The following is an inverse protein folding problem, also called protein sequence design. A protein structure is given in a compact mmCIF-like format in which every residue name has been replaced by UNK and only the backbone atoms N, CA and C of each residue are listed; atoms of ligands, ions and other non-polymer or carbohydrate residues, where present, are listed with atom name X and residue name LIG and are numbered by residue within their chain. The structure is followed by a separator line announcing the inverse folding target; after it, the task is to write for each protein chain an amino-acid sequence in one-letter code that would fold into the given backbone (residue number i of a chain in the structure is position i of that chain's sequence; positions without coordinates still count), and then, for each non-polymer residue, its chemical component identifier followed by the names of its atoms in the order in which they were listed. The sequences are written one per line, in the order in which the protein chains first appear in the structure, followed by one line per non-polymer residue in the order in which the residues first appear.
data_IF_240815974977
#
_entry.id   IF_240815974977
#
_cell.length_a   1.000
_cell.length_b   1.000
_cell.length_c   1.000
_cell.angle_alpha   90.00
_cell.angle_beta   90.00
_cell.angle_gamma   90.00
#
_symmetry.space_group_name_H-M   'P 1'
#
loop_
_entity.id
_entity.type
_entity.pdbx_description
1 polymer ?
#
# COMPACT_ATOMS: atom_id res chain seq x y z
N UNK A 1 33.35 66.31 70.30
CA UNK A 1 33.72 66.36 69.42
C UNK A 1 33.31 64.75 68.79
N UNK A 2 32.20 64.11 67.77
CA UNK A 2 31.46 63.28 67.61
C UNK A 2 31.28 63.10 66.12
N UNK A 3 32.16 62.27 65.63
CA UNK A 3 32.10 61.95 64.41
C UNK A 3 31.18 60.74 63.74
N UNK A 4 30.42 61.58 62.97
CA UNK A 4 29.44 60.59 62.07
C UNK A 4 29.71 60.08 61.40
N UNK A 5 29.99 58.32 61.20
CA UNK A 5 30.60 57.34 60.03
C UNK A 5 28.62 57.48 59.51
N UNK A 6 28.86 57.72 58.00
CA UNK A 6 27.73 57.46 56.92
C UNK A 6 28.37 56.25 56.60
N UNK A 7 27.48 55.10 56.58
CA UNK A 7 27.49 53.68 56.08
C UNK A 7 25.68 53.65 54.69
N UNK A 8 27.20 53.90 53.63
CA UNK A 8 26.10 53.64 52.33
C UNK A 8 25.67 52.00 52.16
N UNK A 9 24.54 52.03 52.31
CA UNK A 9 24.17 50.61 51.43
C UNK A 9 23.76 50.75 50.22
N UNK A 10 24.87 49.69 49.51
CA UNK A 10 24.56 49.37 47.66
C UNK A 10 24.20 48.26 47.68
N UNK A 11 22.41 48.56 47.01
CA UNK A 11 21.44 47.60 46.63
C UNK A 11 22.35 47.22 45.46
N UNK A 12 22.19 45.92 45.20
CA UNK A 12 22.94 45.24 44.29
C UNK A 12 21.45 44.42 43.86
N UNK A 13 21.19 44.75 42.97
CA UNK A 13 19.98 44.76 41.94
C UNK A 13 19.93 43.17 40.97
N UNK A 14 19.82 41.56 41.55
CA UNK A 14 20.34 40.56 40.68
C UNK A 14 18.98 40.44 39.56
N UNK A 15 19.25 40.96 38.30
CA UNK A 15 18.50 40.56 37.52
C UNK A 15 18.36 39.29 37.02
N UNK A 16 17.23 38.96 37.23
CA UNK A 16 16.95 37.36 36.45
C UNK A 16 16.50 37.65 35.36
N UNK A 17 17.42 37.12 34.41
CA UNK A 17 17.33 37.17 32.79
C UNK A 17 16.62 35.77 32.83
N UNK A 18 15.96 35.62 32.25
CA UNK A 18 15.01 34.27 31.94
C UNK A 18 15.41 33.92 30.54
N UNK A 19 16.21 33.22 30.44
CA UNK A 19 16.54 32.80 29.05
C UNK A 19 15.17 32.16 29.00
N UNK A 20 14.35 32.36 28.01
CA UNK A 20 12.93 30.83 27.13
C UNK A 20 14.09 30.00 26.86
N UNK A 21 14.64 29.32 26.55
CA UNK A 21 15.24 28.23 25.99
C UNK A 21 13.55 27.86 24.71
N UNK A 22 13.79 28.54 23.49
CA UNK A 22 13.22 27.76 22.54
C UNK A 22 13.43 26.53 22.19
N UNK A 23 12.24 25.70 22.84
CA UNK A 23 12.60 24.31 22.14
C UNK A 23 12.68 24.15 20.32
N UNK A 24 13.63 23.74 19.93
CA UNK A 24 13.90 23.59 18.83
C UNK A 24 13.18 21.83 18.40
N UNK A 25 11.94 22.51 18.07
CA UNK A 25 11.30 21.51 17.59
C UNK A 25 11.91 20.67 16.45
N UNK A 26 12.40 19.44 16.65
CA UNK A 26 13.23 18.76 15.86
C UNK A 26 12.28 18.30 14.82
N UNK A 27 12.68 17.80 13.58
CA UNK A 27 11.62 17.61 12.65
C UNK A 27 11.75 16.17 12.62
N UNK A 28 10.68 15.55 12.78
CA UNK A 28 10.66 14.22 12.95
C UNK A 28 9.96 13.89 11.16
N UNK A 29 10.76 12.49 10.86
CA UNK A 29 10.70 12.11 9.78
C UNK A 29 9.96 10.64 9.92
N UNK A 30 9.03 10.42 9.48
CA UNK A 30 8.41 8.66 9.85
C UNK A 30 8.59 7.81 8.04
N UNK A 31 8.40 6.75 8.23
CA UNK A 31 8.52 6.11 6.90
C UNK A 31 7.11 5.21 7.06
N UNK A 32 6.27 5.71 5.96
CA UNK A 32 5.20 4.53 5.33
C UNK A 32 5.26 3.58 4.58
N UNK A 33 5.29 2.00 5.19
CA UNK A 33 5.80 0.70 3.96
C UNK A 33 3.93 0.50 3.47
N UNK A 34 3.74 0.42 2.70
CA UNK A 34 2.40 -0.19 1.80
C UNK A 34 2.64 -0.72 0.44
N UNK A 35 1.59 -1.24 -0.34
CA UNK A 35 1.88 -1.93 -1.40
C UNK A 35 1.38 -1.23 -2.19
N UNK A 36 1.98 -1.52 -3.50
CA UNK A 36 1.77 -0.53 -4.67
C UNK A 36 0.77 -0.01 -5.15
N UNK A 37 -0.72 -0.32 -5.36
CA UNK A 37 -1.65 0.55 -5.51
C UNK A 37 -2.33 1.55 -4.59
N UNK A 38 -1.51 1.45 -4.01
CA UNK A 38 -1.68 2.59 -2.59
C UNK A 38 -0.71 4.05 -2.49
N UNK A 39 0.13 4.33 -3.41
CA UNK A 39 0.73 5.27 -3.94
C UNK A 39 0.19 6.79 -3.13
N UNK A 40 -0.65 6.88 -4.41
CA UNK A 40 -1.30 8.11 -4.58
C UNK A 40 -2.65 8.37 -3.52
N UNK A 41 -2.96 7.34 -2.86
CA UNK A 41 -3.76 7.57 -1.28
C UNK A 41 -2.75 7.94 -0.04
N UNK A 42 -1.92 7.10 -0.50
CA UNK A 42 -0.72 7.64 1.07
C UNK A 42 -0.28 8.75 0.63
N UNK A 43 0.14 9.18 -0.79
CA UNK A 43 0.54 10.69 -0.64
C UNK A 43 -0.59 11.40 0.03
N UNK A 44 -1.88 11.54 -0.39
CA UNK A 44 -2.96 12.10 -0.07
C UNK A 44 -3.25 12.41 1.39
N UNK A 45 -3.17 10.89 1.99
CA UNK A 45 -3.39 11.16 3.87
C UNK A 45 -1.97 11.39 4.24
N UNK A 46 -0.59 11.18 3.93
CA UNK A 46 0.50 12.09 4.67
C UNK A 46 0.14 13.47 4.49
N UNK A 47 0.23 14.18 3.07
CA UNK A 47 0.17 15.71 3.01
C UNK A 47 -0.73 15.96 3.98
N UNK A 48 -2.03 15.02 4.06
CA UNK A 48 -3.68 15.88 4.83
C UNK A 48 -2.77 15.84 6.37
N UNK A 49 -2.72 14.05 7.00
CA UNK A 49 -1.88 14.18 8.10
C UNK A 49 -0.75 15.29 8.59
N UNK A 50 0.23 15.65 7.81
CA UNK A 50 0.93 16.35 7.89
C UNK A 50 0.78 17.95 8.60
N UNK A 51 -0.41 18.37 7.70
CA UNK A 51 -1.26 19.58 8.15
C UNK A 51 -2.00 19.67 9.22
N UNK A 52 -2.92 18.31 9.44
CA UNK A 52 -3.80 18.17 10.82
C UNK A 52 -2.86 18.21 11.79
N UNK A 53 -1.91 17.71 11.84
CA UNK A 53 -1.06 17.58 13.24
C UNK A 53 -0.55 18.90 13.27
N UNK A 54 0.41 19.37 12.48
CA UNK A 54 0.95 20.67 12.47
C UNK A 54 -0.45 21.80 12.88
N UNK A 55 -1.61 21.91 12.44
CA UNK A 55 -2.81 22.88 13.28
C UNK A 55 -2.74 22.37 14.26
N UNK A 56 -2.83 21.46 14.67
CA UNK A 56 -2.91 20.96 16.46
C UNK A 56 -2.01 21.16 17.08
N UNK A 57 -0.73 21.38 16.78
CA UNK A 57 0.70 22.41 17.45
C UNK A 57 1.52 21.21 17.79
N UNK A 58 1.53 20.19 16.72
CA UNK A 58 2.78 19.26 16.35
C UNK A 58 3.77 19.82 15.81
N UNK A 59 4.84 18.84 16.10
CA UNK A 59 6.20 19.79 15.17
C UNK A 59 5.92 19.20 13.63
N UNK A 60 6.91 19.91 12.92
CA UNK A 60 6.90 19.51 11.28
C UNK A 60 7.55 18.21 11.28
N UNK A 61 6.42 17.68 10.66
CA UNK A 61 6.69 15.87 10.19
C UNK A 61 6.74 15.86 8.71
N UNK A 62 7.94 14.82 8.14
CA UNK A 62 7.89 13.88 6.81
C UNK A 62 7.86 13.01 6.89
N UNK A 63 6.92 12.34 5.97
CA UNK A 63 6.75 11.34 5.60
C UNK A 63 7.42 10.82 4.46
N UNK A 64 7.92 9.92 4.60
CA UNK A 64 8.92 9.14 3.37
C UNK A 64 7.80 8.16 3.56
N UNK A 65 8.10 7.36 1.97
CA UNK A 65 7.32 6.65 1.36
C UNK A 65 7.64 5.36 0.59
N UNK A 66 7.53 4.07 0.99
CA UNK A 66 8.27 2.79 0.17
C UNK A 66 6.89 2.29 -0.24
N UNK A 67 6.86 2.14 -1.26
CA UNK A 67 5.77 1.07 -2.04
C UNK A 67 6.42 -0.04 -2.69
N UNK A 68 5.67 -1.26 -3.11
CA UNK A 68 5.88 -2.55 -3.52
C UNK A 68 5.05 -3.73 -3.69
N UNK A 69 5.44 -4.58 -4.43
CA UNK A 69 4.38 -6.01 -3.62
C UNK A 69 4.13 -6.31 -2.21
N UNK A 70 3.03 -6.59 -1.75
CA UNK A 70 3.00 -7.03 -0.30
C UNK A 70 3.92 -7.43 0.50
N UNK A 71 4.04 -8.93 0.11
CA UNK A 71 5.11 -9.60 0.01
C UNK A 71 6.63 -9.30 0.50
N UNK A 72 6.90 -8.85 -0.48
CA UNK A 72 8.09 -8.14 -0.63
C UNK A 72 8.32 -6.70 0.49
N UNK A 73 7.42 -6.39 0.56
CA UNK A 73 7.56 -5.12 1.25
C UNK A 73 7.50 -5.82 2.94
N UNK A 74 6.74 -6.77 3.34
CA UNK A 74 6.55 -7.66 4.60
C UNK A 74 8.16 -8.05 4.73
N UNK A 75 9.01 -8.38 3.62
CA UNK A 75 10.43 -8.98 3.85
C UNK A 75 11.31 -7.97 4.05
N UNK A 76 10.90 -6.94 3.47
CA UNK A 76 12.22 -5.45 3.43
C UNK A 76 11.91 -5.14 4.80
N UNK A 77 10.94 -4.94 5.67
CA UNK A 77 10.29 -4.81 7.07
C UNK A 77 11.19 -6.02 7.79
N UNK A 78 10.69 -7.23 7.92
CA UNK A 78 11.50 -8.43 8.68
C UNK A 78 13.22 -8.05 8.31
N UNK A 79 13.46 -8.14 6.86
CA UNK A 79 14.91 -7.62 7.04
C UNK A 79 15.71 -6.58 7.90
N UNK A 80 14.82 -5.71 8.54
CA UNK A 80 15.76 -4.65 9.04
C UNK A 80 15.01 -2.93 8.29
N UNK A 81 14.26 -2.77 7.41
CA UNK A 81 13.56 -1.66 6.54
C UNK A 81 13.38 -1.10 8.07
N UNK A 82 13.96 -0.03 8.49
CA UNK A 82 12.84 0.94 9.77
C UNK A 82 11.97 1.50 9.26
N UNK A 83 10.11 0.72 9.46
CA UNK A 83 9.35 1.89 9.33
C UNK A 83 8.20 1.48 10.21
N UNK A 84 7.61 3.05 10.25
CA UNK A 84 6.86 3.55 11.83
C UNK A 84 5.86 3.18 11.21
N UNK A 85 5.21 2.90 9.91
CA UNK A 85 3.56 2.59 9.71
C UNK A 85 4.11 1.56 8.28
N UNK A 86 3.27 0.84 8.61
CA UNK A 86 2.90 -0.57 7.82
C UNK A 86 1.60 -1.03 7.39
N UNK A 87 1.08 -0.87 6.08
CA UNK A 87 0.21 -1.29 5.17
C UNK A 87 -0.04 -2.00 4.52
N UNK A 88 -0.67 -3.14 4.32
CA UNK A 88 -0.57 -4.28 3.67
C UNK A 88 -1.45 -4.85 3.00
N UNK A 89 -1.33 -5.94 1.89
CA UNK A 89 -2.48 -6.41 0.58
C UNK A 89 -3.39 -7.32 1.64
N UNK A 90 -2.70 -8.30 2.42
CA UNK A 90 -3.12 -9.35 3.42
C UNK A 90 -2.79 -9.30 4.71
N UNK A 91 -3.58 -10.06 5.74
CA UNK A 91 -3.42 -10.22 7.27
C UNK A 91 -2.00 -10.96 7.37
N UNK A 92 -1.76 -12.24 6.09
CA UNK A 92 -0.67 -12.84 6.56
C UNK A 92 0.34 -12.38 6.03
N UNK A 93 0.42 -11.52 5.30
CA UNK A 93 1.85 -10.56 5.47
C UNK A 93 1.92 -9.57 6.81
N UNK A 94 1.19 -9.27 7.29
CA UNK A 94 1.21 -8.37 8.90
C UNK A 94 1.14 -9.71 9.54
N UNK A 95 1.19 -10.75 9.75
CA UNK A 95 1.33 -11.68 10.38
C UNK A 95 2.58 -12.23 10.73
N UNK A 96 3.38 -12.29 8.99
CA UNK A 96 4.95 -12.82 9.09
C UNK A 96 6.21 -11.47 9.81
N UNK A 97 5.27 -10.22 9.50
CA UNK A 97 5.89 -9.09 10.41
C UNK A 97 5.61 -9.28 11.89
N UNK A 98 4.75 -9.47 12.43
CA UNK A 98 4.46 -9.84 14.31
C UNK A 98 4.99 -11.28 14.55
N UNK A 99 5.00 -12.09 13.67
CA UNK A 99 6.41 -13.19 13.82
C UNK A 99 7.49 -13.03 13.78
N UNK A 100 7.92 -12.02 13.35
CA UNK A 100 9.24 -11.50 13.54
C UNK A 100 9.67 -10.68 14.78
N UNK A 101 8.68 -10.20 15.96
CA UNK A 101 8.32 -9.57 16.71
C UNK A 101 8.52 -7.84 16.67
N UNK A 102 8.40 -7.31 15.24
CA UNK A 102 8.30 -6.24 14.47
C UNK A 102 7.54 -5.27 15.19
N UNK A 103 6.27 -6.00 15.43
CA UNK A 103 5.11 -5.31 15.62
C UNK A 103 4.30 -6.54 16.90
N UNK A 104 3.46 -6.26 17.55
CA UNK A 104 2.79 -7.12 18.25
C UNK A 104 1.95 -7.75 17.63
N UNK A 105 1.57 -9.07 18.40
CA UNK A 105 0.71 -10.01 18.14
C UNK A 105 -0.92 -9.81 18.07
N UNK A 106 -1.12 -9.24 18.83
CA UNK A 106 -2.86 -8.51 18.59
C UNK A 106 -2.72 -7.03 18.16
N UNK A 107 -1.94 -7.19 16.49
CA UNK A 107 -2.03 -5.69 16.10
C UNK A 107 -3.44 -5.59 15.83
N UNK A 108 -4.50 -6.10 15.15
CA UNK A 108 -5.42 -6.19 14.73
C UNK A 108 -6.50 -5.50 15.40
N UNK A 109 -6.65 -5.62 16.88
CA UNK A 109 -7.22 -5.26 17.87
C UNK A 109 -6.87 -3.89 18.03
N UNK A 110 -5.88 -3.21 17.57
CA UNK A 110 -5.01 -1.90 18.07
C UNK A 110 -5.62 -0.77 16.95
N UNK A 111 -6.80 -1.04 15.78
CA UNK A 111 -7.37 0.07 15.26
C UNK A 111 -8.39 -0.34 14.96
N UNK A 112 -9.35 0.65 14.65
CA UNK A 112 -10.96 0.10 14.39
C UNK A 112 -10.80 -0.82 12.94
N UNK A 113 -12.08 -1.52 12.75
CA UNK A 113 -12.35 -2.51 11.73
C UNK A 113 -11.09 -3.29 11.51
N UNK A 114 -10.45 -4.05 12.27
CA UNK A 114 -9.61 -5.10 12.16
C UNK A 114 -7.89 -4.68 12.12
N UNK A 115 -8.02 -2.92 12.32
CA UNK A 115 -7.01 -2.20 11.77
C UNK A 115 -6.92 -2.11 9.96
N UNK A 116 -7.96 -2.43 9.78
CA UNK A 116 -7.79 -2.23 8.10
C UNK A 116 -8.97 -0.65 7.76
N UNK A 117 -7.47 -0.25 7.07
CA UNK A 117 -8.27 1.36 6.77
C UNK A 117 -9.10 1.50 5.45
N UNK A 118 -9.56 0.43 4.95
CA UNK A 118 -10.08 0.41 3.95
C UNK A 118 -10.35 -1.23 3.14
N UNK A 119 -11.20 -1.11 2.00
CA UNK A 119 -11.51 -2.28 1.14
C UNK A 119 -11.23 -2.44 -0.17
N UNK A 120 -10.80 -3.07 -1.14
CA UNK A 120 -11.37 -3.33 -2.29
C UNK A 120 -11.23 -4.79 -3.07
N UNK A 121 -11.61 -4.32 -4.01
CA UNK A 121 -11.88 -5.66 -5.44
C UNK A 121 -11.23 -6.00 -6.33
N UNK A 122 -11.43 -7.32 -6.87
CA UNK A 122 -10.08 -7.20 -8.14
C UNK A 122 -11.53 -7.12 -8.90
N UNK A 123 -10.97 -6.42 -10.45
CA UNK A 123 -11.41 -6.43 -11.70
C UNK A 123 -10.52 -6.76 -13.13
N UNK A 124 -11.34 -6.92 -13.81
CA UNK A 124 -10.61 -7.18 -15.09
C UNK A 124 -10.69 -6.08 -16.07
N UNK A 125 -9.52 -5.50 -16.14
CA UNK A 125 -9.05 -4.59 -17.31
C UNK A 125 -9.26 -5.02 -18.93
N UNK A 126 -9.75 -4.68 -19.71
CA UNK A 126 -9.38 -5.70 -21.04
C UNK A 126 -8.91 -4.13 -22.14
N UNK A 127 -8.72 -4.55 -23.07
CA UNK A 127 -8.34 -3.52 -24.59
C UNK A 127 -9.81 -3.30 -24.85
N UNK A 128 -9.91 -1.55 -25.17
CA UNK A 128 -11.26 -1.38 -25.80
C UNK A 128 -12.01 -2.32 -26.83
N UNK A 129 -13.38 -2.52 -26.38
CA UNK A 129 -14.12 -2.64 -27.41
C UNK A 129 -13.84 -4.66 -27.34
N UNK A 130 -13.38 -4.95 -25.83
CA UNK A 130 -13.05 -6.39 -25.44
C UNK A 130 -12.90 -7.24 -26.90
N UNK A 131 -12.04 -7.25 -27.95
CA UNK A 131 -12.08 -8.30 -28.48
C UNK A 131 -11.62 -9.44 -28.37
N UNK A 132 -11.42 -9.95 -27.25
CA UNK A 132 -11.41 -11.21 -27.16
C UNK A 132 -12.40 -11.46 -26.19
N UNK A 133 -13.47 -10.55 -25.87
CA UNK A 133 -14.65 -11.37 -25.67
C UNK A 133 -14.88 -11.36 -24.29
N UNK A 134 -13.59 -11.26 -23.32
CA UNK A 134 -13.59 -11.78 -22.14
C UNK A 134 -14.52 -11.40 -20.94
N UNK A 135 -15.25 -11.62 -20.33
CA UNK A 135 -16.62 -11.76 -19.75
C UNK A 135 -16.49 -12.47 -18.35
N UNK A 136 -15.81 -13.43 -18.25
CA UNK A 136 -15.87 -14.40 -17.08
C UNK A 136 -14.90 -15.16 -16.87
N UNK A 137 -13.89 -15.46 -15.50
CA UNK A 137 -13.24 -16.22 -15.30
C UNK A 137 -12.87 -17.41 -16.40
N UNK A 138 -13.79 -17.94 -17.17
CA UNK A 138 -13.67 -19.20 -17.97
C UNK A 138 -12.70 -18.76 -19.40
N UNK A 139 -13.06 -17.40 -19.39
CA UNK A 139 -12.32 -16.64 -20.72
C UNK A 139 -11.04 -16.80 -20.82
N UNK A 140 -10.31 -16.68 -19.71
CA UNK A 140 -9.06 -16.39 -19.37
C UNK A 140 -8.22 -17.94 -19.21
N UNK A 141 -8.33 -18.65 -19.53
CA UNK A 141 -8.63 -19.90 -19.71
C UNK A 141 -8.27 -20.73 -21.30
N UNK A 142 -8.93 -19.85 -21.84
CA UNK A 142 -9.08 -19.95 -23.61
C UNK A 142 -7.81 -19.75 -24.38
N UNK A 143 -7.44 -20.54 -25.06
CA UNK A 143 -6.24 -20.10 -26.19
C UNK A 143 -6.62 -18.89 -26.49
N UNK A 144 -4.99 -18.45 -27.22
CA UNK A 144 -4.65 -16.58 -27.82
C UNK A 144 -5.39 -16.00 -26.66
N UNK A 145 -5.60 -16.27 -25.15
CA UNK A 145 -5.91 -15.31 -24.48
C UNK A 145 -4.62 -14.92 -23.92
N UNK A 146 -4.40 -13.75 -23.27
CA UNK A 146 -3.16 -13.33 -22.29
C UNK A 146 -3.26 -12.92 -21.77
N UNK A 147 -3.59 -13.15 -20.52
CA UNK A 147 -3.77 -12.77 -18.79
C UNK A 147 -2.38 -12.48 -18.67
N UNK A 148 -2.56 -10.60 -18.18
CA UNK A 148 -1.44 -9.69 -17.14
C UNK A 148 -2.13 -11.04 -15.82
N UNK A 149 -1.33 -10.54 -14.80
CA UNK A 149 -1.12 -10.67 -13.16
C UNK A 149 0.23 -11.00 -12.49
N UNK A 150 0.21 -9.91 -11.86
CA UNK A 150 1.81 -9.88 -10.86
C UNK A 150 2.10 -11.15 -10.05
N UNK A 151 3.26 -11.49 -10.05
CA UNK A 151 3.59 -12.89 -9.05
C UNK A 151 3.15 -13.32 -7.65
N UNK A 152 2.89 -14.02 -7.46
CA UNK A 152 1.78 -14.52 -6.38
C UNK A 152 2.83 -14.37 -5.19
N UNK A 153 4.21 -15.11 -5.25
CA UNK A 153 5.50 -14.99 -4.41
C UNK A 153 5.73 -13.56 -3.72
N UNK A 154 5.51 -12.62 -4.67
CA UNK A 154 5.87 -10.84 -3.99
C UNK A 154 4.35 -9.96 -3.84
N UNK A 155 3.95 -10.86 -4.64
CA UNK A 155 2.56 -9.14 -4.94
C UNK A 155 1.32 -9.99 -4.19
N UNK A 156 0.74 -9.14 -3.33
CA UNK A 156 -0.29 -9.52 -2.95
C UNK A 156 -1.56 -9.37 -3.47
N UNK A 157 -1.61 -8.66 -4.41
CA UNK A 157 -2.99 -8.14 -5.38
C UNK A 157 -2.58 -9.77 -6.35
N UNK A 158 -1.65 -10.32 -6.95
CA UNK A 158 -1.64 -11.39 -7.20
C UNK A 158 -2.09 -12.83 -6.40
N UNK A 159 -2.15 -12.61 -5.13
CA UNK A 159 -2.57 -13.70 -4.18
C UNK A 159 -3.98 -13.66 -4.47
N UNK A 160 -4.43 -12.25 -4.23
CA UNK A 160 -5.81 -12.30 -4.28
C UNK A 160 -6.99 -12.72 -5.76
N UNK A 161 -5.95 -12.33 -6.27
CA UNK A 161 -6.55 -12.64 -7.93
C UNK A 161 -6.16 -14.38 -8.07
N UNK A 162 -4.97 -15.00 -7.13
CA UNK A 162 -5.29 -16.75 -7.08
C UNK A 162 -6.05 -17.22 -6.56
N UNK A 163 -6.69 -16.61 -5.39
CA UNK A 163 -7.29 -16.90 -4.60
C UNK A 163 -9.34 -16.37 -5.21
N UNK A 164 -9.54 -15.43 -5.58
CA UNK A 164 -10.53 -15.35 -6.31
C UNK A 164 -10.47 -16.23 -7.69
N UNK A 165 -9.81 -16.67 -8.62
CA UNK A 165 -9.67 -17.21 -9.79
C UNK A 165 -10.24 -19.48 -9.21
N UNK A 166 -9.35 -19.50 -7.83
CA UNK A 166 -9.47 -20.51 -7.15
C UNK A 166 -11.19 -20.67 -6.56
N UNK A 167 -11.90 -19.38 -5.98
CA UNK A 167 -13.05 -19.35 -5.20
C UNK A 167 -13.88 -19.85 -6.93
N UNK A 168 -13.64 -19.30 -7.73
CA UNK A 168 -14.93 -19.23 -8.96
C UNK A 168 -14.35 -20.86 -9.91
N UNK A 169 -13.42 -21.48 -9.32
CA UNK A 169 -13.15 -22.88 -9.76
C UNK A 169 -14.03 -23.74 -8.90
N UNK A 170 -13.95 -23.50 -7.83
CA UNK A 170 -14.51 -24.27 -6.23
C UNK A 170 -15.72 -24.13 -6.27
N UNK A 171 -16.31 -23.29 -6.60
CA UNK A 171 -17.55 -23.16 -6.73
C UNK A 171 -18.39 -23.58 -8.07
N UNK A 172 -17.31 -23.45 -9.28
CA UNK A 172 -18.01 -24.36 -10.49
C UNK A 172 -18.30 -25.54 -10.96
N UNK A 173 -17.09 -26.10 -9.77
CA UNK A 173 -16.95 -27.95 -10.02
C UNK A 173 -17.40 -28.53 -9.15
N UNK A 174 -17.78 -27.90 -8.13
CA UNK A 174 -18.48 -28.29 -6.73
C UNK A 174 -17.49 -29.30 -5.77
N UNK A 175 -16.54 -28.05 -5.43
CA UNK A 175 -15.43 -28.70 -4.52
C UNK A 175 -14.72 -29.41 -4.92
N UNK A 176 -13.94 -29.73 -6.28
CA UNK A 176 -13.31 -30.66 -7.17
C UNK A 176 -12.13 -30.24 -7.15
N UNK A 177 -11.09 -30.38 -6.11
CA UNK A 177 -10.03 -29.88 -5.99
C UNK A 177 -9.08 -30.11 -7.42
N UNK A 178 -9.37 -31.26 -7.66
CA UNK A 178 -8.29 -31.54 -8.79
C UNK A 178 -8.62 -30.72 -10.58
N UNK A 179 -10.07 -30.46 -10.42
CA UNK A 179 -10.29 -29.60 -11.39
C UNK A 179 -9.79 -28.37 -11.24
N UNK A 180 -10.30 -27.94 -9.94
CA UNK A 180 -9.67 -26.12 -9.75
C UNK A 180 -8.35 -26.12 -10.03
N UNK A 181 -6.94 -27.12 -9.70
CA UNK A 181 -5.99 -26.86 -9.59
C UNK A 181 -5.80 -27.13 -11.50
N UNK A 182 -6.37 -28.17 -12.38
CA UNK A 182 -6.32 -27.84 -13.57
C UNK A 182 -6.82 -26.46 -13.92
N UNK A 183 -7.82 -26.43 -13.87
CA UNK A 183 -8.19 -24.85 -14.29
C UNK A 183 -7.58 -23.67 -14.00
N UNK A 184 -6.75 -23.26 -12.83
CA UNK A 184 -5.75 -22.17 -11.94
C UNK A 184 -4.44 -22.56 -13.54
N UNK A 185 -3.61 -23.90 -13.27
CA UNK A 185 -3.10 -24.03 -14.00
C UNK A 185 -2.73 -23.95 -15.81
N UNK A 186 -4.24 -24.05 -16.06
CA UNK A 186 -4.86 -23.40 -17.96
C UNK A 186 -4.71 -21.91 -17.54
N UNK A 187 -5.10 -21.35 -16.53
CA UNK A 187 -4.96 -19.74 -16.02
C UNK A 187 -3.64 -19.16 -16.69
N UNK A 188 -2.72 -19.86 -15.48
CA UNK A 188 -1.30 -19.24 -15.24
C UNK A 188 -0.56 -20.02 -16.96
N UNK A 189 -1.19 -21.09 -17.69
CA UNK A 189 -0.24 -21.00 -18.82
C UNK A 189 -0.46 -20.44 -19.83
N UNK A 190 -1.70 -18.93 -19.70
CA UNK A 190 -1.71 -17.58 -20.50
C UNK A 190 -1.37 -16.46 -19.66
N UNK A 191 -0.44 -16.70 -18.73
CA UNK A 191 0.41 -15.68 -18.46
C UNK A 191 1.93 -15.30 -18.62
N UNK A 192 1.73 -14.46 -19.80
CA UNK A 192 2.85 -14.44 -20.07
C UNK A 192 4.53 -13.82 -19.53
N UNK A 193 3.75 -12.55 -18.66
CA UNK A 193 5.00 -11.94 -17.39
C UNK A 193 4.00 -11.70 -15.97
N UNK A 194 5.34 -11.95 -15.22
CA UNK A 194 4.65 -12.23 -13.85
C UNK A 194 5.95 -11.23 -13.32
N UNK A 195 5.26 -9.53 -13.11
CA UNK A 195 5.83 -8.67 -12.53
C UNK A 195 5.92 -8.64 -10.56
N UNK A 196 6.42 -8.27 -10.42
CA UNK A 196 7.02 -7.98 -9.04
C UNK A 196 5.44 -7.63 -7.85
N UNK A 197 4.91 -6.41 -8.69
CA UNK A 197 3.42 -6.11 -8.02
C UNK A 197 2.39 -5.59 -8.94
N UNK A 198 1.33 -4.87 -8.60
CA UNK A 198 0.52 -4.72 -9.35
C UNK A 198 0.63 -3.48 -10.10
N UNK A 199 0.80 -2.75 -9.70
CA UNK A 199 1.42 -1.35 -10.56
C UNK A 199 2.78 -2.02 -11.77
N UNK A 200 3.37 -2.96 -11.52
CA UNK A 200 4.39 -3.27 -12.53
C UNK A 200 3.10 -3.99 -13.88
N UNK A 201 2.42 -4.52 -13.22
CA UNK A 201 1.47 -5.40 -14.23
C UNK A 201 0.37 -4.14 -14.96
N UNK A 202 -0.18 -3.09 -14.27
CA UNK A 202 -0.98 -2.23 -15.11
C UNK A 202 0.05 -1.83 -16.17
N UNK A 203 1.54 -1.30 -15.66
CA UNK A 203 2.28 -0.73 -17.11
C UNK A 203 2.36 -1.78 -17.82
N UNK A 204 2.37 -3.23 -17.49
CA UNK A 204 2.46 -4.27 -18.68
C UNK A 204 1.75 -3.62 -19.49
N UNK A 205 0.51 -4.02 -19.04
CA UNK A 205 -0.58 -3.93 -19.72
C UNK A 205 -1.16 -2.59 -20.44
N UNK A 206 -1.15 -1.59 -19.48
CA UNK A 206 -1.17 -0.11 -20.06
C UNK A 206 -0.43 0.60 -21.23
N UNK A 207 0.77 0.63 -20.69
CA UNK A 207 1.69 1.43 -21.04
C UNK A 207 2.72 0.20 -22.09
N UNK A 208 2.86 -0.87 -22.50
CA UNK A 208 3.66 -1.83 -23.07
C UNK A 208 2.50 -3.03 -23.84
N UNK A 209 1.24 -2.03 -23.64
CA UNK A 209 0.45 -2.65 -24.71
C UNK A 209 0.51 -4.54 -24.35
N UNK A 210 1.10 -4.86 -23.08
CA UNK A 210 1.29 -6.48 -23.55
C UNK A 210 -0.34 -7.06 -22.79
N UNK A 211 -0.86 -8.38 -23.34
CA UNK A 211 -1.99 -9.07 -22.72
C UNK A 211 -3.16 -8.75 -23.35
N UNK A 212 -4.02 -9.38 -23.15
CA UNK A 212 -5.52 -8.82 -23.75
C UNK A 212 -6.47 -8.94 -22.20
N UNK A 213 -6.03 -8.97 -21.20
CA UNK A 213 -6.48 -8.56 -19.88
C UNK A 213 -5.92 -8.74 -18.62
N UNK A 214 -6.03 -7.69 -18.02
CA UNK A 214 -5.47 -7.53 -16.55
C UNK A 214 -6.26 -7.86 -15.66
N UNK A 215 -5.74 -8.77 -14.34
CA UNK A 215 -6.56 -8.99 -13.43
C UNK A 215 -5.78 -7.99 -12.10
N UNK A 216 -6.68 -6.77 -11.87
CA UNK A 216 -6.28 -5.61 -10.99
C UNK A 216 -6.88 -5.31 -10.00
N UNK A 217 -6.35 -4.84 -9.32
CA UNK A 217 -7.30 -4.10 -8.10
C UNK A 217 -8.07 -2.68 -8.80
N UNK A 218 -9.28 -2.73 -8.33
CA UNK A 218 -10.40 -1.74 -8.86
C UNK A 218 -9.52 -0.23 -9.32
N UNK A 219 -8.65 0.15 -7.87
CA UNK A 219 -7.98 1.78 -7.82
C UNK A 219 -6.94 1.80 -9.28
N UNK A 220 -6.29 0.49 -9.59
CA UNK A 220 -5.61 0.35 -10.50
C UNK A 220 -5.92 0.65 -11.97
N UNK A 221 -7.43 -0.19 -11.58
CA UNK A 221 -8.02 -0.04 -13.35
C UNK A 221 -8.24 1.31 -13.75
N UNK A 222 -9.00 1.66 -12.63
CA UNK A 222 -9.18 3.28 -12.85
C UNK A 222 -8.21 4.28 -13.12
N UNK A 223 -7.52 4.30 -12.73
CA UNK A 223 -5.56 4.91 -12.58
C UNK A 223 -5.50 4.64 -13.82
N UNK A 224 -5.58 3.57 -15.18
CA UNK A 224 -5.38 2.99 -16.21
C UNK A 224 -6.25 3.46 -17.23
N UNK A 225 -7.53 3.89 -16.80
CA UNK A 225 -8.19 4.52 -17.62
C UNK A 225 -8.31 5.76 -17.75
N UNK A 226 -7.49 6.82 -16.40
CA UNK A 226 -8.09 8.44 -16.39
C UNK A 226 -6.79 8.61 -17.25
N UNK A 227 -5.46 7.91 -17.95
CA UNK A 227 -4.51 8.20 -17.97
C UNK A 227 -4.55 8.64 -19.73
N UNK A 228 -3.82 9.40 -20.43
CA UNK A 228 -4.07 10.01 -21.55
C UNK A 228 -4.36 9.35 -22.88
N UNK A 229 -3.54 7.62 -22.65
CA UNK A 229 -4.03 6.91 -23.14
C UNK A 229 -4.91 5.70 -23.21
N UNK A 230 -5.93 6.38 -21.93
CA UNK A 230 -7.11 4.98 -21.29
C UNK A 230 -7.90 5.17 -22.17
N UNK A 231 -8.18 5.78 -23.09
CA UNK A 231 -9.59 5.60 -23.99
C UNK A 231 -8.64 4.10 -24.82
N UNK A 232 -7.69 3.32 -24.88
CA UNK A 232 -7.55 2.14 -25.50
C UNK A 232 -8.40 0.88 -24.56
N UNK A 233 -8.26 0.94 -23.37
CA UNK A 233 -8.62 0.04 -22.19
C UNK A 233 -10.27 0.21 -21.69
N UNK A 234 -11.23 -0.77 -21.13
CA UNK A 234 -12.51 -0.50 -20.61
C UNK A 234 -12.61 -1.92 -19.51
N UNK A 235 -13.06 -1.98 -18.62
CA UNK A 235 -13.57 -2.37 -17.35
C UNK A 235 -14.47 -3.26 -18.29
N UNK A 236 -14.34 -4.95 -18.10
CA UNK A 236 -15.02 -5.54 -19.02
C UNK A 236 -16.22 -6.04 -17.82
N UNK A 237 -17.46 -5.79 -18.00
CA UNK A 237 -18.98 -6.04 -17.60
C UNK A 237 -19.11 -7.79 -16.95
N UNK A 238 -18.44 -8.20 -15.83
CA UNK A 238 -19.13 -9.31 -15.08
C UNK A 238 -20.36 -9.32 -14.60
#
# INVERSE_FOLDING_TARGET
MRRFRSTLAALAAVGFTTVAASAVLADTTLLNVSYDPTRELYKAVNEAFAKDWQAKGGDKVTIEQSHGGSGKQARSVIDGLQADVVTLALQGDIDQIAKSGKIKADWQKRLGNNSSPYTSTIVFLVRKGNPKAIKDWDDLTKEGVEVITPNPKTSGGARWNYLAAWAFADQKYGHDEEKDKDFIKKLYANVPVLDTGARGSTTTFAQREIGDVLLAWENEAFLALDEPEGGAHEMAHL
#
